data_IF_946957794215
#
_entry.id   IF_946957794215
#
_cell.length_a   1.000
_cell.length_b   1.000
_cell.length_c   1.000
_cell.angle_alpha   90.00
_cell.angle_beta   90.00
_cell.angle_gamma   90.00
#
_symmetry.space_group_name_H-M   'P 1'
#
loop_
_entity.id
_entity.type
_entity.pdbx_description
1 polymer ?
#
# COMPACT_ATOMS: atom_id res chain seq x y z
N UNK A 1 30.58 -30.10 10.88
CA UNK A 1 29.41 -28.41 10.55
C UNK A 1 27.90 -28.52 11.51
N UNK A 2 28.15 -28.25 12.23
CA UNK A 2 26.76 -28.51 13.69
C UNK A 2 26.17 -27.32 12.68
N UNK A 3 24.58 -27.48 13.19
CA UNK A 3 23.44 -26.89 12.84
C UNK A 3 23.60 -25.50 13.39
N UNK A 4 23.93 -25.43 14.38
CA UNK A 4 24.07 -24.25 15.46
C UNK A 4 25.81 -23.35 14.51
N UNK A 5 26.71 -23.77 13.66
CA UNK A 5 27.93 -23.06 12.95
C UNK A 5 27.04 -22.49 11.84
N UNK A 6 26.36 -23.09 10.93
CA UNK A 6 25.56 -22.66 9.44
C UNK A 6 24.51 -21.53 9.70
N UNK A 7 23.38 -21.56 10.97
CA UNK A 7 22.74 -20.53 11.47
C UNK A 7 23.44 -19.36 11.70
N UNK A 8 24.69 -19.26 12.59
CA UNK A 8 25.80 -18.29 13.22
C UNK A 8 25.97 -17.68 11.39
N UNK A 9 26.90 -18.18 10.83
CA UNK A 9 26.97 -18.00 9.38
C UNK A 9 25.86 -17.33 8.41
N UNK A 10 24.95 -17.66 8.57
CA UNK A 10 23.39 -17.45 7.43
C UNK A 10 23.48 -15.91 8.14
N UNK A 11 23.14 -15.73 9.50
CA UNK A 11 22.82 -14.56 9.87
C UNK A 11 23.73 -13.79 10.69
N UNK A 12 25.42 -14.30 10.03
CA UNK A 12 26.19 -13.06 10.13
C UNK A 12 26.36 -11.68 9.27
N UNK A 13 26.94 -11.24 10.30
CA UNK A 13 26.60 -9.21 9.92
C UNK A 13 26.64 -9.09 8.64
N UNK A 14 27.45 -9.89 7.50
CA UNK A 14 26.94 -9.60 5.97
C UNK A 14 26.72 -10.48 5.26
N UNK A 15 25.76 -11.65 5.46
CA UNK A 15 25.23 -12.53 5.16
C UNK A 15 24.40 -12.00 4.81
N UNK A 16 24.15 -12.79 3.66
CA UNK A 16 23.15 -12.80 2.31
C UNK A 16 21.93 -12.08 3.07
N UNK A 17 21.27 -13.27 3.78
CA UNK A 17 19.72 -13.40 4.09
C UNK A 17 19.63 -12.31 5.21
N UNK A 18 20.70 -12.49 5.67
CA UNK A 18 20.41 -10.52 6.72
C UNK A 18 20.49 -9.50 6.09
N UNK A 19 20.97 -9.56 4.95
CA UNK A 19 20.95 -8.08 4.09
C UNK A 19 19.22 -8.31 3.10
N UNK A 20 19.37 -8.84 2.93
CA UNK A 20 17.79 -9.40 2.44
C UNK A 20 16.39 -9.04 2.75
N UNK A 21 16.32 -9.63 4.42
CA UNK A 21 15.12 -8.97 5.28
C UNK A 21 15.78 -7.23 5.42
N UNK A 22 16.56 -6.78 5.46
CA UNK A 22 16.72 -5.51 5.87
C UNK A 22 15.86 -5.04 4.53
N UNK A 23 16.40 -5.52 3.20
CA UNK A 23 16.16 -4.45 2.14
C UNK A 23 14.44 -4.55 1.90
N UNK A 24 13.76 -5.75 2.23
CA UNK A 24 12.54 -5.95 2.26
C UNK A 24 11.23 -5.17 2.64
N UNK A 25 11.77 -4.51 3.49
CA UNK A 25 10.60 -3.38 3.95
C UNK A 25 10.32 -2.56 2.63
N UNK A 26 11.13 -2.05 2.53
CA UNK A 26 11.57 -0.85 1.57
C UNK A 26 10.72 -1.32 -0.17
N UNK A 27 11.16 -2.78 -0.14
CA UNK A 27 10.61 -3.13 -1.54
C UNK A 27 9.17 -3.43 -1.58
N UNK A 28 8.72 -3.88 -0.38
CA UNK A 28 7.18 -4.06 -0.22
C UNK A 28 6.75 -2.67 0.03
N UNK A 29 6.90 -1.60 0.63
CA UNK A 29 6.64 -0.30 0.79
C UNK A 29 6.41 -0.02 -0.51
N UNK A 30 7.73 -0.20 -1.50
CA UNK A 30 7.39 0.77 -2.37
C UNK A 30 6.31 -0.51 -3.57
N UNK A 31 5.95 -1.44 -3.10
CA UNK A 31 5.36 -2.17 -3.92
C UNK A 31 3.92 -1.43 -3.68
N UNK A 32 3.12 -1.62 -2.94
CA UNK A 32 2.28 -0.86 -1.73
C UNK A 32 1.97 0.44 -2.58
N UNK A 33 2.95 1.19 -2.42
CA UNK A 33 2.77 2.61 -3.07
C UNK A 33 2.99 2.94 -4.43
N UNK A 34 3.10 2.23 -5.00
CA UNK A 34 3.19 2.15 -6.44
C UNK A 34 1.77 1.65 -6.76
N UNK A 35 1.68 0.64 -6.55
CA UNK A 35 0.23 0.05 -6.75
C UNK A 35 -0.77 0.77 -6.23
N UNK A 36 -0.72 1.43 -4.98
CA UNK A 36 -1.84 2.77 -4.50
C UNK A 36 -2.22 3.75 -5.98
N UNK A 37 -0.62 4.10 -6.55
CA UNK A 37 -0.36 5.50 -7.07
C UNK A 37 -1.50 4.87 -8.69
N UNK A 38 -0.88 3.70 -8.87
CA UNK A 38 -1.56 3.08 -9.90
C UNK A 38 -3.00 2.84 -9.87
N UNK A 39 -3.59 2.48 -8.81
CA UNK A 39 -4.96 2.60 -8.84
C UNK A 39 -5.47 4.14 -9.02
N UNK A 40 -4.83 5.05 -7.91
CA UNK A 40 -5.12 6.40 -8.40
C UNK A 40 -5.47 6.55 -10.18
N UNK A 41 -4.60 6.21 -10.65
CA UNK A 41 -4.50 6.88 -12.11
C UNK A 41 -5.53 5.96 -13.05
N UNK A 42 -5.83 5.09 -12.61
CA UNK A 42 -6.55 4.03 -13.41
C UNK A 42 -8.11 4.42 -12.82
N UNK A 43 -8.43 4.77 -11.96
CA UNK A 43 -9.66 5.65 -11.60
C UNK A 43 -9.71 6.23 -12.10
N UNK A 44 -9.01 7.56 -12.39
CA UNK A 44 -8.76 8.87 -13.20
C UNK A 44 -9.33 9.04 -14.51
N UNK A 45 -9.17 7.94 -15.42
CA UNK A 45 -9.68 7.30 -16.52
C UNK A 45 -11.02 7.92 -16.33
N UNK A 46 -12.05 7.48 -15.44
CA UNK A 46 -13.11 7.15 -15.31
C UNK A 46 -13.37 8.81 -15.15
N UNK A 47 -13.03 9.67 -14.50
CA UNK A 47 -13.34 11.11 -14.51
C UNK A 47 -13.13 11.94 -16.02
N UNK A 48 -13.79 13.29 -15.70
CA UNK A 48 -13.13 14.64 -16.64
C UNK A 48 -12.17 14.69 -16.11
N UNK A 49 -11.32 15.35 -17.15
CA UNK A 49 -11.58 15.74 -18.66
C UNK A 49 -11.24 14.05 -19.44
N UNK A 50 -10.57 13.14 -18.84
CA UNK A 50 -10.31 11.85 -19.18
C UNK A 50 -11.39 11.49 -19.69
N UNK A 51 -12.02 11.01 -19.07
CA UNK A 51 -13.71 10.59 -19.72
C UNK A 51 -14.72 11.97 -20.14
N UNK A 52 -14.88 12.10 -21.06
CA UNK A 52 -16.47 13.30 -21.47
C UNK A 52 -17.39 12.95 -20.53
N UNK A 53 -18.12 13.49 -19.59
CA UNK A 53 -19.25 14.00 -19.14
C UNK A 53 -20.30 14.87 -19.27
N UNK A 54 -20.74 14.24 -20.32
CA UNK A 54 -21.88 15.45 -20.77
C UNK A 54 -23.05 15.66 -19.65
N UNK A 55 -23.56 16.88 -19.73
CA UNK A 55 -24.18 17.49 -18.84
C UNK A 55 -25.73 16.23 -18.75
N UNK A 56 -25.85 16.06 -17.33
CA UNK A 56 -27.17 15.18 -17.29
C UNK A 56 -28.20 14.95 -18.27
N UNK A 57 -28.85 16.06 -18.82
CA UNK A 57 -30.20 16.37 -19.49
C UNK A 57 -29.49 16.35 -21.19
N UNK A 58 -28.24 16.38 -21.53
CA UNK A 58 -28.01 15.81 -23.04
C UNK A 58 -28.27 14.29 -23.24
N UNK A 59 -28.86 14.83 -24.65
CA UNK A 59 -28.40 12.88 -25.64
C UNK A 59 -27.36 12.31 -25.42
N UNK A 60 -26.13 13.25 -25.45
CA UNK A 60 -24.65 12.26 -25.04
C UNK A 60 -24.69 11.64 -23.85
N UNK A 61 -25.31 12.68 -22.60
CA UNK A 61 -24.75 11.86 -21.37
C UNK A 61 -25.19 10.42 -21.42
N UNK A 62 -26.20 10.12 -22.17
CA UNK A 62 -27.09 8.52 -22.15
C UNK A 62 -25.89 7.53 -23.18
N UNK A 63 -25.45 7.99 -24.08
CA UNK A 63 -24.48 7.61 -25.28
C UNK A 63 -22.50 7.40 -24.45
N UNK A 64 -22.60 8.02 -23.32
CA UNK A 64 -20.82 7.67 -22.54
C UNK A 64 -21.07 8.00 -20.85
N UNK A 65 -22.12 7.41 -20.85
CA UNK A 65 -22.38 6.73 -19.02
C UNK A 65 -20.96 5.34 -18.54
N UNK A 66 -20.22 6.08 -17.88
CA UNK A 66 -19.06 5.21 -17.57
C UNK A 66 -19.31 4.37 -16.62
N UNK A 67 -20.35 4.55 -16.06
CA UNK A 67 -20.73 4.05 -14.36
C UNK A 67 -20.74 2.48 -14.52
N UNK A 68 -21.33 1.58 -15.45
CA UNK A 68 -21.58 0.47 -15.60
C UNK A 68 -20.27 -0.52 -15.66
N UNK A 69 -19.32 -0.01 -16.52
CA UNK A 69 -17.78 -0.23 -16.76
C UNK A 69 -17.10 0.05 -15.67
N UNK A 70 -17.15 1.40 -14.97
CA UNK A 70 -16.09 1.45 -13.36
C UNK A 70 -17.13 0.30 -12.58
N UNK A 71 -18.14 -0.44 -12.46
CA UNK A 71 -18.62 -1.02 -11.26
C UNK A 71 -18.41 -2.65 -11.97
N UNK A 72 -18.14 -2.64 -12.85
CA UNK A 72 -17.28 -3.94 -13.46
C UNK A 72 -16.23 -4.27 -13.04
N UNK A 73 -15.44 -3.21 -13.29
CA UNK A 73 -13.72 -2.76 -13.09
C UNK A 73 -13.97 -3.11 -11.26
N UNK A 74 -14.87 -2.47 -10.41
CA UNK A 74 -14.67 -2.24 -9.17
C UNK A 74 -14.97 -3.97 -8.35
N UNK A 75 -15.87 -4.30 -9.24
CA UNK A 75 -16.29 -6.05 -8.76
C UNK A 75 -14.95 -6.79 -9.14
N UNK A 76 -14.18 -6.37 -10.64
CA UNK A 76 -13.41 -7.49 -10.78
C UNK A 76 -11.96 -7.18 -10.23
N UNK A 77 -11.49 -5.98 -10.20
CA UNK A 77 -10.16 -5.48 -9.88
C UNK A 77 -9.93 -5.27 -8.24
N UNK A 78 -10.95 -5.07 -8.06
CA UNK A 78 -10.83 -5.13 -6.02
C UNK A 78 -11.06 -6.51 -5.54
N UNK A 79 -11.62 -7.27 -6.13
CA UNK A 79 -11.58 -8.60 -5.49
C UNK A 79 -10.26 -9.54 -5.62
N UNK A 80 -9.67 -9.51 -6.94
CA UNK A 80 -8.06 -9.68 -7.77
C UNK A 80 -7.30 -9.26 -6.98
N UNK A 81 -7.66 -7.89 -6.48
CA UNK A 81 -6.13 -6.97 -6.02
C UNK A 81 -5.78 -7.05 -4.48
N UNK A 82 -7.35 -7.45 -3.93
CA UNK A 82 -7.61 -7.17 -2.29
C UNK A 82 -6.47 -8.33 -1.18
N UNK A 83 -6.60 -9.33 -1.49
CA UNK A 83 -5.90 -10.91 -1.25
C UNK A 83 -4.18 -10.50 -1.09
N UNK A 84 -4.05 -10.17 -2.84
CA UNK A 84 -2.50 -9.40 -2.85
C UNK A 84 -1.88 -8.16 -2.09
N UNK A 85 -2.81 -7.64 -2.18
CA UNK A 85 -2.21 -6.24 -1.26
C UNK A 85 -2.10 -6.55 0.30
N UNK A 86 -3.46 -7.76 1.15
CA UNK A 86 -2.94 -7.88 2.66
C UNK A 86 -1.98 -9.12 2.58
N UNK A 87 -1.47 -9.22 1.56
CA UNK A 87 0.02 -10.40 1.44
C UNK A 87 0.95 -10.05 1.74
N UNK A 88 1.19 -8.93 0.82
CA UNK A 88 2.36 -7.79 0.81
C UNK A 88 2.68 -6.98 1.82
N UNK A 89 1.88 -7.05 2.40
CA UNK A 89 1.48 -6.02 3.76
C UNK A 89 1.86 -7.12 5.32
N UNK A 90 1.00 -8.11 4.94
CA UNK A 90 1.41 -9.29 5.92
C UNK A 90 3.26 -8.99 6.11
N UNK A 91 3.54 -10.01 4.64
CA UNK A 91 5.26 -10.21 4.47
C UNK A 91 5.80 -9.32 4.75
N UNK A 92 5.38 -7.43 4.92
CA UNK A 92 6.18 -6.59 5.08
C UNK A 92 6.01 -6.07 6.43
N UNK A 93 5.25 -6.67 7.05
CA UNK A 93 5.12 -6.60 8.98
C UNK A 93 6.11 -7.70 9.75
N UNK A 94 5.86 -9.17 8.79
CA UNK A 94 6.60 -9.60 9.69
C UNK A 94 8.15 -9.50 9.20
N UNK A 95 8.42 -8.71 8.20
CA UNK A 95 9.91 -8.19 7.59
C UNK A 95 10.44 -6.92 8.73
N UNK A 96 9.36 -6.35 8.71
CA UNK A 96 10.11 -4.86 9.76
C UNK A 96 10.22 -5.91 11.41
N UNK A 97 9.32 -6.67 11.73
CA UNK A 97 9.31 -7.06 12.82
C UNK A 97 10.97 -7.96 13.33
N UNK A 98 11.02 -8.84 11.68
CA UNK A 98 12.01 -9.22 12.24
C UNK A 98 13.44 -8.60 12.09
N UNK A 99 13.38 -7.59 11.57
CA UNK A 99 14.69 -6.35 11.64
C UNK A 99 14.36 -5.55 12.92
N UNK A 100 13.29 -5.75 13.85
CA UNK A 100 13.37 -5.10 15.40
C UNK A 100 13.49 -6.65 16.21
N UNK A 101 13.47 -6.89 16.15
CA UNK A 101 14.07 -8.73 16.92
C UNK A 101 15.21 -9.22 16.81
N UNK A 102 15.58 -9.27 15.49
CA UNK A 102 17.11 -10.04 14.79
C UNK A 102 18.06 -8.70 15.75
N UNK A 103 18.50 -9.71 16.94
CA UNK A 103 19.85 -8.74 17.70
C UNK A 103 21.16 -9.37 17.23
N UNK A 104 21.58 -8.46 16.58
CA UNK A 104 23.26 -9.47 16.14
C UNK A 104 23.93 -8.63 17.19
N UNK A 105 24.80 -9.35 17.88
CA UNK A 105 25.03 -9.20 19.12
C UNK A 105 26.52 -8.19 19.24
N UNK A 106 26.52 -7.62 18.34
CA UNK A 106 27.51 -6.38 18.34
C UNK A 106 27.31 -4.97 17.40
N UNK A 107 27.50 -3.73 18.11
CA UNK A 107 27.37 -2.57 17.17
C UNK A 107 26.28 -1.35 17.70
N UNK A 108 26.94 -0.83 18.88
CA UNK A 108 26.33 0.67 19.03
C UNK A 108 25.69 1.24 18.01
N UNK A 109 25.84 1.11 16.71
CA UNK A 109 25.76 2.16 15.50
C UNK A 109 24.30 1.97 15.01
N UNK A 110 23.75 1.01 15.07
CA UNK A 110 22.41 -0.21 14.81
C UNK A 110 20.85 0.65 15.67
N UNK A 111 21.07 1.57 16.99
CA UNK A 111 20.02 1.47 17.66
C UNK A 111 18.67 2.61 16.92
N UNK A 112 19.17 3.49 15.92
CA UNK A 112 18.75 4.32 15.05
C UNK A 112 17.86 3.82 14.20
N UNK A 113 18.53 2.62 13.45
CA UNK A 113 18.01 1.25 12.53
C UNK A 113 16.79 0.84 13.08
N UNK A 114 16.90 0.08 14.11
CA UNK A 114 15.89 -0.11 14.87
C UNK A 114 14.40 0.63 15.17
N UNK A 115 14.66 1.58 16.00
CA UNK A 115 14.02 2.91 15.98
C UNK A 115 13.22 3.19 14.30
N UNK A 116 13.53 3.56 13.66
CA UNK A 116 13.20 3.12 11.90
C UNK A 116 12.34 2.16 11.65
N UNK A 117 12.48 1.26 11.64
CA UNK A 117 11.70 -0.24 11.68
C UNK A 117 10.16 -0.09 12.69
N UNK A 118 10.64 0.10 13.85
CA UNK A 118 9.75 0.22 14.50
C UNK A 118 8.68 1.28 14.01
N UNK A 119 9.53 2.47 13.63
CA UNK A 119 8.05 3.41 13.40
C UNK A 119 7.88 2.90 12.12
N UNK A 120 8.54 2.29 11.25
CA UNK A 120 7.59 2.05 10.17
C UNK A 120 7.27 0.66 10.38
N UNK A 121 6.72 -0.11 11.33
CA UNK A 121 5.71 -0.57 11.80
C UNK A 121 4.69 -0.22 11.86
N UNK A 122 4.87 0.98 13.13
CA UNK A 122 3.84 1.78 13.61
C UNK A 122 3.04 2.33 12.58
N UNK A 123 3.44 3.08 11.46
CA UNK A 123 3.24 3.75 10.34
C UNK A 123 2.29 2.41 9.60
N UNK A 124 2.80 1.43 9.15
CA UNK A 124 2.33 0.14 8.65
C UNK A 124 0.83 0.24 8.66
N UNK A 125 0.15 0.38 10.32
CA UNK A 125 -1.20 0.22 10.70
C UNK A 125 -1.76 1.84 11.03
N UNK A 126 -1.46 2.69 10.48
CA UNK A 126 -1.69 3.84 10.41
C UNK A 126 -2.82 4.28 9.35
N UNK A 127 -3.21 3.57 8.37
CA UNK A 127 -4.04 3.19 7.57
C UNK A 127 -5.76 2.58 7.97
N UNK A 128 -5.48 2.05 9.50
CA UNK A 128 -6.26 1.14 10.16
C UNK A 128 -7.88 1.94 10.29
N UNK A 129 -7.41 3.72 11.02
CA UNK A 129 -8.38 4.55 10.86
C UNK A 129 -9.28 4.97 9.62
N UNK A 130 -8.63 4.65 8.34
CA UNK A 130 -8.97 5.45 7.12
C UNK A 130 -9.77 3.86 6.30
N UNK A 131 -9.54 2.56 7.07
CA UNK A 131 -10.00 1.55 6.16
C UNK A 131 -11.34 1.53 5.90
N UNK A 132 -12.63 1.34 7.49
CA UNK A 132 -13.32 1.35 7.35
C UNK A 132 -14.19 2.32 6.44
N UNK A 133 -13.92 3.45 6.30
CA UNK A 133 -14.64 4.80 4.98
C UNK A 133 -13.97 4.24 3.95
N UNK A 134 -12.93 4.01 3.24
CA UNK A 134 -12.53 3.07 2.28
C UNK A 134 -13.79 2.15 1.82
N UNK A 135 -13.60 0.84 2.70
CA UNK A 135 -14.68 -0.30 2.92
C UNK A 135 -15.98 0.00 2.18
N UNK A 136 -16.02 1.16 2.95
CA UNK A 136 -17.75 1.81 2.82
C UNK A 136 -18.38 1.99 1.38
N UNK A 137 -16.99 3.00 0.78
CA UNK A 137 -16.99 3.49 -0.30
C UNK A 137 -17.27 2.39 -1.68
N UNK A 138 -16.08 1.67 -1.29
CA UNK A 138 -15.97 0.69 -2.23
C UNK A 138 -17.11 -0.77 -2.32
N UNK A 139 -17.32 -0.60 -1.09
CA UNK A 139 -18.74 -1.75 -1.18
C UNK A 139 -20.09 -1.07 -1.51
N UNK A 140 -20.37 0.23 -1.64
CA UNK A 140 -21.64 0.99 -2.33
C UNK A 140 -20.80 0.96 -3.64
N UNK A 141 -20.03 1.07 -4.18
CA UNK A 141 -19.56 1.44 -5.95
C UNK A 141 -19.54 -0.09 -6.10
N UNK A 142 -20.11 -1.29 -5.39
CA UNK A 142 -19.80 -2.35 -6.17
C UNK A 142 -20.92 -2.81 -5.99
N UNK A 143 -22.08 -2.15 -5.14
CA UNK A 143 -23.76 -2.66 -4.82
C UNK A 143 -24.57 -3.16 -5.94
N UNK A 144 -25.10 -3.49 -6.28
CA UNK A 144 -25.67 -3.27 -7.48
C UNK A 144 -27.27 -2.81 -7.17
N UNK A 145 -26.99 -2.40 -6.41
CA UNK A 145 -28.38 -1.12 -5.76
C UNK A 145 -28.28 0.30 -6.51
N UNK A 146 -26.80 0.53 -6.27
CA UNK A 146 -25.86 2.00 -6.31
C UNK A 146 -26.70 2.48 -7.52
N UNK A 147 -26.71 4.03 -8.07
CA UNK A 147 -27.33 4.05 -8.77
C UNK A 147 -25.82 4.73 -10.37
N UNK A 148 -26.27 4.93 -11.56
CA UNK A 148 -25.20 5.65 -11.79
C UNK A 148 -24.62 7.10 -11.87
N UNK A 149 -25.50 7.55 -11.49
CA UNK A 149 -25.53 9.38 -10.69
C UNK A 149 -24.61 9.39 -10.20
N UNK A 150 -24.76 8.24 -8.20
CA UNK A 150 -24.28 8.23 -7.33
C UNK A 150 -22.84 7.31 -7.63
N UNK A 151 -22.69 7.13 -8.50
CA UNK A 151 -21.56 5.97 -8.80
C UNK A 151 -20.13 7.39 -9.02
N UNK A 152 -20.37 8.76 -9.21
CA UNK A 152 -19.28 9.64 -9.88
C UNK A 152 -18.70 10.51 -8.28
N UNK A 153 -20.27 10.92 -7.53
CA UNK A 153 -20.22 11.14 -6.06
C UNK A 153 -19.28 10.22 -5.13
N UNK A 154 -19.55 8.82 -4.99
CA UNK A 154 -18.23 7.82 -4.25
C UNK A 154 -17.62 8.01 -4.84
N UNK A 155 -17.23 8.15 -5.80
CA UNK A 155 -15.70 7.77 -6.77
C UNK A 155 -14.96 8.96 -6.28
N UNK A 156 -15.57 10.25 -6.31
CA UNK A 156 -14.71 11.42 -6.00
C UNK A 156 -14.63 11.69 -4.24
N UNK A 157 -15.60 10.88 -3.68
CA UNK A 157 -15.26 10.84 -2.09
C UNK A 157 -14.02 9.54 -2.21
N UNK A 158 -14.15 8.35 -2.65
CA UNK A 158 -13.07 7.40 -2.47
C UNK A 158 -11.84 7.94 -2.70
N UNK A 159 -11.55 9.18 -3.85
CA UNK A 159 -10.26 9.81 -4.11
C UNK A 159 -9.76 10.93 -3.31
N UNK A 160 -10.97 11.09 -2.93
CA UNK A 160 -10.53 12.42 -0.87
C UNK A 160 -9.79 11.42 0.14
N UNK A 161 -10.77 10.56 -0.02
CA UNK A 161 -9.66 9.27 1.22
C UNK A 161 -8.49 8.57 0.56
N UNK A 162 -8.72 8.27 -0.21
CA UNK A 162 -7.24 7.28 -0.75
C UNK A 162 -5.82 8.76 -1.11
N UNK A 163 -6.35 9.46 -1.01
CA UNK A 163 -5.35 10.81 -1.77
C UNK A 163 -4.79 10.88 0.11
N UNK A 164 -6.10 11.22 0.70
CA UNK A 164 -5.02 11.31 2.62
C UNK A 164 -4.43 10.34 2.79
N UNK A 165 -4.95 8.62 2.47
CA UNK A 165 -3.91 7.84 2.76
C UNK A 165 -2.77 7.65 2.17
N UNK A 166 -2.76 7.96 0.82
CA UNK A 166 -0.84 8.24 0.30
C UNK A 166 -0.55 8.74 1.34
N UNK A 167 -0.63 10.18 1.45
CA UNK A 167 0.04 10.81 1.92
C UNK A 167 0.78 10.75 3.81
N UNK A 168 -0.78 10.51 4.47
CA UNK A 168 -0.18 10.34 6.12
C UNK A 168 -0.06 8.70 6.25
N UNK A 169 -0.01 7.97 5.11
CA UNK A 169 0.52 5.98 5.55
C UNK A 169 1.25 6.16 4.50
N UNK A 170 1.01 5.61 3.32
CA UNK A 170 2.13 5.18 2.09
C UNK A 170 3.62 5.51 1.89
N UNK A 171 3.32 7.35 1.90
CA UNK A 171 4.66 7.87 1.80
C UNK A 171 5.16 8.24 2.73
N UNK A 172 4.74 8.14 3.73
CA UNK A 172 5.56 8.72 4.86
C UNK A 172 5.88 7.08 5.41
N UNK A 173 6.08 5.59 5.35
CA UNK A 173 5.89 4.67 5.41
C UNK A 173 7.53 4.01 4.21
N UNK A 174 7.42 4.80 3.81
CA UNK A 174 8.35 4.82 2.11
C UNK A 174 9.45 5.01 2.35
N UNK A 175 9.11 6.35 3.00
CA UNK A 175 10.63 7.51 3.10
C UNK A 175 11.19 6.95 4.82
N UNK A 176 9.98 6.28 5.69
CA UNK A 176 10.99 5.43 6.74
C UNK A 176 11.98 4.11 6.85
N UNK A 177 10.92 3.64 5.44
CA UNK A 177 11.76 2.28 5.20
C UNK A 177 13.11 2.83 4.55
N UNK A 178 13.42 3.44 3.43
CA UNK A 178 14.17 4.32 2.82
C UNK A 178 15.24 4.82 4.05
N UNK A 179 14.91 5.57 4.94
CA UNK A 179 15.97 5.95 5.86
C UNK A 179 16.49 4.79 6.80
N UNK A 180 15.51 4.01 7.58
CA UNK A 180 15.95 2.30 8.43
C UNK A 180 16.48 1.67 6.97
N UNK A 181 16.82 1.75 5.95
CA UNK A 181 17.57 1.00 5.00
C UNK A 181 18.95 1.72 5.11
N UNK A 182 19.07 3.03 4.56
CA UNK A 182 20.71 3.89 4.73
C UNK A 182 21.14 3.47 5.78
N UNK A 183 20.45 3.48 7.20
CA UNK A 183 21.03 3.27 8.61
C UNK A 183 21.33 2.19 8.48
N UNK A 184 20.92 1.18 8.41
CA UNK A 184 21.06 -0.31 8.40
C UNK A 184 22.35 -0.86 7.52
N UNK A 185 22.62 -0.20 6.65
CA UNK A 185 23.83 -0.49 5.96
C UNK A 185 24.47 0.83 5.87
N UNK A 186 24.55 1.95 6.60
CA UNK A 186 25.27 2.75 6.58
C UNK A 186 25.63 4.08 5.15
N UNK A 187 24.81 3.90 4.73
CA UNK A 187 24.89 4.36 3.16
C UNK A 187 24.69 6.26 3.52
#
# INVERSE_FOLDING_TARGET
MTLQSVTAELFARNGLPLKLIRVFPLILSTVLLVQRIAQFYAITTFMPPHMPHPPANSPAAKRFNPSPVLKIWMRTAVARVFPGVLAVVFVMRLALLANILIRPSDLAVLGSARALYGVGLALSFAHLPIAPAMLKLENAMKSPQTADDEMLVLLERWFKVNNVRIWVTDFPLWLVSIAALLTAFKL
#
